data_IF_951153244638
#
_entry.id   IF_951153244638
#
_cell.length_a   1.000
_cell.length_b   1.000
_cell.length_c   1.000
_cell.angle_alpha   90.00
_cell.angle_beta   90.00
_cell.angle_gamma   90.00
#
_symmetry.space_group_name_H-M   'P 1'
#
loop_
_entity.id
_entity.type
_entity.pdbx_description
1 polymer ?
#
# COMPACT_ATOMS: atom_id res chain seq x y z
N UNK A 1 -4.63 -28.71 -13.00
CA UNK A 1 -3.79 -28.08 -11.29
C UNK A 1 -4.91 -27.42 -10.52
N UNK A 2 -4.96 -27.53 -9.53
CA UNK A 2 -5.92 -26.96 -8.45
C UNK A 2 -4.81 -26.19 -7.69
N UNK A 3 -5.54 -24.75 -7.26
CA UNK A 3 -5.18 -23.40 -6.83
C UNK A 3 -6.27 -22.89 -6.01
N UNK A 4 -5.27 -23.09 -4.25
CA UNK A 4 -6.26 -22.31 -3.59
C UNK A 4 -6.35 -21.08 -3.66
N UNK A 5 -6.89 -20.28 -3.68
CA UNK A 5 -6.62 -18.57 -3.02
C UNK A 5 -6.94 -17.67 -2.37
N UNK A 6 -6.71 -17.56 -1.27
CA UNK A 6 -6.77 -16.40 0.03
C UNK A 6 -6.91 -15.12 -0.58
N UNK A 7 -7.21 -14.27 -0.46
CA UNK A 7 -7.75 -12.71 -0.08
C UNK A 7 -8.37 -11.67 0.62
N UNK A 8 -8.43 -11.26 0.98
CA UNK A 8 -9.28 -10.67 2.52
C UNK A 8 -9.76 -8.86 2.09
N UNK A 9 -8.95 -8.64 1.53
CA UNK A 9 -9.10 -6.84 1.15
C UNK A 9 -9.44 -6.99 -0.61
N UNK A 10 -9.86 -5.45 -0.87
CA UNK A 10 -10.23 -5.12 -1.87
C UNK A 10 -8.60 -4.97 -2.91
N UNK A 11 -7.29 -4.59 -2.38
CA UNK A 11 -5.90 -4.94 -2.43
C UNK A 11 -5.84 -5.96 -3.12
N UNK A 12 -6.16 -6.88 -2.45
CA UNK A 12 -5.23 -8.50 -2.06
C UNK A 12 -5.96 -9.49 -3.06
N UNK A 13 -7.67 -8.76 -3.66
CA UNK A 13 -8.63 -8.90 -4.84
C UNK A 13 -7.95 -8.68 -6.34
N UNK A 14 -7.52 -7.35 -6.34
CA UNK A 14 -6.92 -7.02 -6.88
C UNK A 14 -5.64 -7.77 -7.30
N UNK A 15 -4.62 -7.80 -6.23
CA UNK A 15 -3.36 -8.97 -6.68
C UNK A 15 -3.61 -10.21 -7.43
N UNK A 16 -4.86 -11.06 -6.69
CA UNK A 16 -4.95 -12.21 -6.63
C UNK A 16 -5.91 -12.15 -7.81
N UNK A 17 -6.70 -11.66 -8.88
CA UNK A 17 -7.04 -11.65 -10.10
C UNK A 17 -5.77 -11.45 -11.16
N UNK A 18 -4.78 -10.19 -10.69
CA UNK A 18 -3.85 -9.79 -11.74
C UNK A 18 -2.60 -11.59 -12.07
N UNK A 19 -2.61 -11.98 -10.50
CA UNK A 19 -2.27 -13.31 -10.81
C UNK A 19 -2.68 -14.75 -11.77
N UNK A 20 -3.79 -14.21 -11.53
CA UNK A 20 -4.72 -15.86 -11.84
C UNK A 20 -4.22 -15.20 -13.43
N UNK A 21 -4.56 -13.82 -13.86
CA UNK A 21 -4.58 -13.70 -15.23
C UNK A 21 -3.51 -14.47 -15.75
N UNK A 22 -1.94 -14.20 -15.08
CA UNK A 22 -0.81 -14.23 -15.31
C UNK A 22 -0.66 -16.22 -15.65
N UNK A 23 -1.41 -16.65 -14.41
CA UNK A 23 -1.28 -17.84 -14.79
C UNK A 23 -2.09 -18.59 -15.62
N UNK A 24 -3.31 -18.06 -16.24
CA UNK A 24 -3.97 -18.78 -17.12
C UNK A 24 -3.46 -18.40 -18.65
N UNK A 25 -2.53 -17.30 -18.58
CA UNK A 25 -1.54 -17.01 -19.56
C UNK A 25 -0.38 -17.81 -19.80
N UNK A 26 0.36 -18.33 -18.70
CA UNK A 26 1.50 -19.22 -19.06
C UNK A 26 1.10 -20.40 -18.50
N UNK A 27 0.02 -21.30 -18.29
CA UNK A 27 0.37 -22.62 -17.82
C UNK A 27 -0.33 -23.00 -19.15
N UNK A 28 0.12 -24.79 -19.77
CA UNK A 28 -0.31 -25.34 -20.38
C UNK A 28 -1.55 -25.96 -20.52
N UNK A 29 -2.14 -26.22 -18.92
CA UNK A 29 -3.18 -26.82 -18.80
C UNK A 29 -3.85 -25.64 -18.28
N UNK A 30 -5.13 -25.12 -18.54
CA UNK A 30 -6.23 -24.55 -17.56
C UNK A 30 -6.14 -24.73 -16.06
N UNK A 31 -5.72 -23.96 -15.28
CA UNK A 31 -6.31 -24.23 -13.50
C UNK A 31 -7.35 -23.84 -13.40
N UNK A 32 -7.78 -25.18 -12.60
CA UNK A 32 -8.98 -24.66 -11.65
C UNK A 32 -8.49 -23.84 -10.32
N UNK A 33 -9.13 -22.60 -10.21
CA UNK A 33 -9.46 -21.62 -8.88
C UNK A 33 -10.32 -21.68 -7.83
N UNK A 34 -10.18 -21.57 -6.97
CA UNK A 34 -11.49 -22.01 -5.63
C UNK A 34 -10.59 -21.24 -4.95
N UNK A 35 -11.55 -20.95 -3.49
CA UNK A 35 -10.56 -20.11 -2.14
C UNK A 35 -11.44 -19.64 -1.70
N UNK A 36 -10.96 -18.20 -1.76
CA UNK A 36 -11.92 -16.77 -1.13
C UNK A 36 -10.91 -15.39 -1.40
N UNK A 37 -11.81 -14.88 -2.60
CA UNK A 37 -11.09 -13.65 -2.70
C UNK A 37 -13.21 -12.38 -3.22
N UNK A 38 -12.36 -11.59 -3.74
CA UNK A 38 -13.49 -10.23 -4.01
C UNK A 38 -14.19 -10.66 -5.74
N UNK A 39 -14.95 -9.40 -5.96
CA UNK A 39 -15.39 -9.65 -7.19
C UNK A 39 -14.34 -9.40 -8.24
N UNK A 40 -13.36 -8.79 -8.28
CA UNK A 40 -12.25 -9.41 -9.68
C UNK A 40 -11.68 -10.72 -9.19
N UNK A 41 -11.17 -11.29 -8.03
CA UNK A 41 -10.87 -13.12 -8.61
C UNK A 41 -12.19 -13.30 -9.09
N UNK A 42 -13.23 -13.46 -8.85
CA UNK A 42 -14.16 -13.97 -8.92
C UNK A 42 -14.60 -13.72 -10.52
N UNK A 43 -14.58 -12.91 -10.74
CA UNK A 43 -14.33 -12.30 -12.21
C UNK A 43 -13.56 -13.16 -13.04
N UNK A 44 -12.46 -13.08 -12.36
CA UNK A 44 -11.11 -13.94 -13.14
C UNK A 44 -11.72 -15.73 -13.34
N UNK A 45 -12.60 -15.48 -12.78
CA UNK A 45 -12.93 -17.46 -12.81
C UNK A 45 -12.77 -18.11 -11.37
N UNK A 46 -12.30 -17.26 -10.20
CA UNK A 46 -12.28 -17.92 -8.68
C UNK A 46 -13.90 -18.17 -8.11
N UNK A 47 -13.94 -19.62 -8.24
CA UNK A 47 -14.66 -20.57 -7.16
C UNK A 47 -14.33 -19.66 -5.46
N UNK A 48 -15.60 -18.48 -5.29
CA UNK A 48 -15.22 -18.19 -3.97
C UNK A 48 -16.09 -19.04 -2.77
N UNK A 49 -15.33 -19.85 -1.36
CA UNK A 49 -15.79 -20.47 -0.73
C UNK A 49 -16.63 -19.44 0.52
N UNK A 50 -16.94 -18.24 0.54
CA UNK A 50 -17.59 -17.90 1.32
C UNK A 50 -17.20 -15.85 1.17
N UNK A 51 -17.63 -14.99 1.61
CA UNK A 51 -17.62 -13.69 1.32
C UNK A 51 -16.45 -13.32 1.59
N UNK A 52 -15.52 -12.10 0.96
CA UNK A 52 -14.90 -11.99 1.25
C UNK A 52 -14.58 -10.85 2.67
N UNK A 53 -16.04 -10.47 2.81
CA UNK A 53 -16.31 -9.28 3.78
C UNK A 53 -16.31 -9.72 4.76
N UNK A 54 -16.22 -11.18 5.04
CA UNK A 54 -16.68 -11.72 6.65
C UNK A 54 -14.90 -12.07 6.87
N UNK A 55 -14.00 -12.42 6.31
CA UNK A 55 -12.62 -12.04 6.88
C UNK A 55 -11.72 -10.40 7.02
N UNK A 56 -12.54 -9.28 6.03
CA UNK A 56 -12.16 -8.10 6.12
C UNK A 56 -12.44 -7.56 7.10
N UNK A 57 -11.48 -7.19 7.72
CA UNK A 57 -11.47 -6.53 9.59
C UNK A 57 -10.95 -4.85 9.28
N UNK A 58 -12.10 -4.40 9.82
CA UNK A 58 -11.67 -2.86 9.85
C UNK A 58 -11.44 -2.67 11.56
N UNK A 59 -10.43 -2.70 12.25
CA UNK A 59 -10.35 -2.39 13.61
C UNK A 59 -10.16 -3.53 14.38
N UNK A 60 -9.19 -3.01 15.57
CA UNK A 60 -8.86 -3.91 16.44
C UNK A 60 -10.15 -4.25 17.60
N UNK A 61 -10.99 -3.54 17.82
CA UNK A 61 -12.07 -4.12 18.55
C UNK A 61 -13.21 -4.62 18.12
N UNK A 62 -13.37 -4.66 16.60
CA UNK A 62 -13.79 -6.24 16.12
C UNK A 62 -13.42 -7.00 15.94
N UNK A 63 -11.54 -7.09 15.91
CA UNK A 63 -11.22 -8.62 15.84
C UNK A 63 -11.47 -9.32 17.22
N UNK A 64 -11.83 -8.86 18.35
CA UNK A 64 -11.85 -9.28 19.75
C UNK A 64 -13.50 -10.00 19.68
N UNK A 65 -14.25 -9.52 19.11
CA UNK A 65 -15.83 -10.14 19.03
C UNK A 65 -15.87 -10.94 18.21
N UNK A 66 -15.12 -10.79 16.97
CA UNK A 66 -15.00 -11.66 16.13
C UNK A 66 -14.67 -12.79 15.51
N UNK A 67 -13.78 -13.06 16.66
CA UNK A 67 -12.43 -13.98 16.94
C UNK A 67 -12.96 -15.39 17.13
N UNK A 68 -13.57 -15.91 17.32
CA UNK A 68 -14.95 -17.13 17.46
C UNK A 68 -15.27 -17.40 15.33
N UNK A 69 -15.47 -16.09 15.10
CA UNK A 69 -16.02 -16.74 13.79
C UNK A 69 -14.64 -16.61 12.52
N UNK A 70 -14.34 -15.47 12.63
CA UNK A 70 -12.92 -16.08 12.39
C UNK A 70 -11.94 -17.29 12.33
N UNK A 71 -12.01 -17.68 13.62
CA UNK A 71 -11.41 -18.86 13.98
C UNK A 71 -12.14 -20.31 12.65
N UNK A 72 -13.47 -19.98 13.11
CA UNK A 72 -14.25 -20.86 11.84
C UNK A 72 -14.06 -20.94 10.63
N UNK A 73 -14.02 -19.82 9.73
CA UNK A 73 -13.78 -19.36 8.95
C UNK A 73 -12.15 -20.28 8.40
N UNK A 74 -10.81 -19.53 9.30
CA UNK A 74 -10.02 -20.51 9.07
C UNK A 74 -9.97 -22.14 9.14
N UNK A 75 -10.73 -22.93 9.85
CA UNK A 75 -10.95 -23.85 9.67
C UNK A 75 -11.90 -24.68 8.38
N UNK A 76 -13.17 -23.88 7.90
CA UNK A 76 -13.81 -23.66 6.72
C UNK A 76 -12.71 -24.13 5.58
N UNK A 77 -12.02 -22.39 5.19
CA UNK A 77 -10.72 -22.86 4.33
C UNK A 77 -9.82 -23.52 4.52
N UNK A 78 -9.43 -24.33 5.52
CA UNK A 78 -8.16 -25.12 5.48
C UNK A 78 -8.63 -27.15 5.00
N UNK A 79 -9.98 -26.87 5.93
CA UNK A 79 -10.97 -28.19 5.29
C UNK A 79 -11.04 -28.03 3.88
N UNK A 80 -11.14 -27.06 3.07
CA UNK A 80 -11.66 -26.60 1.40
C UNK A 80 -10.45 -27.27 0.82
N UNK A 81 -9.06 -26.20 1.54
CA UNK A 81 -8.06 -26.87 0.54
C UNK A 81 -7.60 -28.15 0.89
N UNK A 82 -8.15 -29.12 1.84
CA UNK A 82 -7.80 -30.58 1.95
C UNK A 82 -8.25 -31.05 1.54
N UNK A 83 -9.94 -31.30 1.69
CA UNK A 83 -10.71 -32.01 0.60
C UNK A 83 -10.90 -31.60 -0.84
N UNK A 84 -10.31 -30.49 -1.17
CA UNK A 84 -10.02 -29.80 -2.36
C UNK A 84 -8.92 -30.42 -3.71
N UNK A 85 -8.38 -31.08 -2.49
CA UNK A 85 -6.80 -31.38 -2.67
C UNK A 85 -6.26 -30.41 -3.88
N UNK A 86 -5.60 -29.30 -3.05
CA UNK A 86 -4.94 -28.27 -3.74
C UNK A 86 -3.98 -28.49 -4.17
N UNK A 87 -3.34 -28.26 -4.82
CA UNK A 87 -1.62 -28.74 -5.42
C UNK A 87 -1.12 -27.27 -4.94
N UNK A 88 -1.28 -26.13 -4.60
CA UNK A 88 -0.74 -25.09 -3.79
C UNK A 88 -1.64 -23.85 -3.37
N UNK A 89 -1.48 -23.47 -1.90
CA UNK A 89 -1.97 -22.89 -1.44
C UNK A 89 -1.43 -21.58 -1.57
N UNK A 90 -1.90 -20.61 -2.19
CA UNK A 90 -1.27 -19.19 -2.37
C UNK A 90 -2.85 -18.21 -1.29
N UNK A 91 -1.77 -17.76 -0.76
CA UNK A 91 -2.31 -16.47 0.23
C UNK A 91 -1.74 -14.66 -0.16
N UNK A 92 -2.67 -14.05 -0.03
CA UNK A 92 -2.26 -12.77 -0.33
C UNK A 92 -2.56 -11.93 0.78
N UNK A 93 -1.88 -11.31 1.23
CA UNK A 93 -2.12 -10.27 1.87
C UNK A 93 -2.55 -10.66 3.32
N UNK A 94 -3.40 -10.04 4.83
CA UNK A 94 -4.05 -10.31 5.42
C UNK A 94 -3.14 -10.64 6.33
N UNK A 95 -1.95 -10.94 6.86
CA UNK A 95 -0.92 -12.07 7.53
C UNK A 95 -1.59 -12.61 8.69
N UNK A 96 -2.32 -11.81 9.33
CA UNK A 96 -3.10 -12.20 10.75
C UNK A 96 -3.85 -13.41 10.48
N UNK A 97 -4.74 -13.80 9.14
CA UNK A 97 -5.56 -14.72 8.85
C UNK A 97 -4.87 -15.70 8.37
N UNK A 98 -3.99 -15.29 6.93
CA UNK A 98 -3.28 -15.93 5.90
C UNK A 98 -2.70 -17.35 6.93
N UNK A 99 -1.31 -16.79 7.39
CA UNK A 99 -0.33 -17.46 8.01
C UNK A 99 -0.93 -18.24 8.95
N UNK A 100 -1.85 -17.72 9.62
CA UNK A 100 -3.06 -19.06 10.69
C UNK A 100 -3.61 -20.19 9.53
N UNK A 101 -4.60 -19.75 8.75
CA UNK A 101 -4.60 -20.34 6.93
C UNK A 101 -3.10 -21.38 6.98
N UNK A 102 -2.33 -20.98 6.12
CA UNK A 102 -0.82 -21.71 6.05
C UNK A 102 -0.46 -22.78 7.33
N UNK A 103 -0.95 -22.08 8.68
CA UNK A 103 -0.29 -23.11 9.50
C UNK A 103 -1.35 -23.98 9.59
N UNK A 104 -2.44 -24.10 9.36
CA UNK A 104 -3.92 -25.32 9.98
C UNK A 104 -3.60 -26.17 8.57
N UNK A 105 -3.46 -25.64 7.45
CA UNK A 105 -2.99 -26.88 6.49
C UNK A 105 -1.75 -27.30 6.26
N UNK A 106 -0.65 -26.69 6.87
CA UNK A 106 0.93 -27.54 7.13
C UNK A 106 0.41 -28.43 7.87
N UNK A 107 -0.20 -28.31 9.33
CA UNK A 107 -0.45 -29.35 10.43
C UNK A 107 -1.16 -30.54 10.13
N UNK A 108 -1.83 -30.85 9.06
CA UNK A 108 -2.79 -31.55 8.65
C UNK A 108 -2.15 -32.38 7.34
N UNK A 109 -1.75 -31.23 6.35
CA UNK A 109 -0.95 -31.99 5.15
C UNK A 109 0.18 -31.41 4.14
N UNK A 110 0.80 -31.72 4.07
CA UNK A 110 1.85 -31.06 3.12
C UNK A 110 1.38 -30.48 1.50
N UNK A 111 0.80 -29.42 1.94
CA UNK A 111 0.90 -28.45 0.56
C UNK A 111 1.73 -27.59 0.23
N UNK A 112 2.16 -27.24 -0.72
CA UNK A 112 2.96 -26.32 -1.48
C UNK A 112 2.08 -24.70 -0.89
N UNK A 113 2.89 -23.68 -0.42
CA UNK A 113 2.54 -22.94 0.42
C UNK A 113 3.37 -21.54 -0.31
N UNK A 114 2.66 -20.71 -1.06
CA UNK A 114 3.13 -19.70 -1.68
C UNK A 114 2.19 -18.30 -1.09
N UNK A 115 2.79 -17.29 0.03
CA UNK A 115 2.77 -16.04 0.36
C UNK A 115 2.81 -14.77 -0.65
N UNK A 116 1.99 -13.94 -1.30
CA UNK A 116 1.99 -12.84 -1.26
C UNK A 116 1.85 -11.55 -0.95
N UNK A 117 2.50 -10.82 -1.33
CA UNK A 117 3.05 -9.36 0.16
C UNK A 117 3.33 -10.27 1.59
N UNK A 118 5.02 -9.70 0.99
CA UNK A 118 6.15 -9.83 2.08
C UNK A 118 5.23 -9.10 3.04
N UNK A 119 5.37 -9.78 5.10
CA UNK A 119 5.13 -8.66 5.56
C UNK A 119 6.01 -8.10 6.36
N UNK A 120 5.80 -6.99 6.51
CA UNK A 120 7.17 -5.88 6.44
C UNK A 120 7.92 -5.97 7.66
N UNK A 121 8.48 -7.40 7.40
CA UNK A 121 9.90 -7.76 8.55
C UNK A 121 10.73 -6.86 8.85
N UNK A 122 11.29 -6.56 7.67
CA UNK A 122 12.10 -5.49 7.49
C UNK A 122 12.71 -4.00 8.18
N UNK A 123 10.79 -3.64 8.25
CA UNK A 123 10.55 -2.31 9.04
C UNK A 123 11.22 -2.36 10.94
N UNK A 124 10.39 -3.54 11.34
CA UNK A 124 10.89 -3.68 12.93
C UNK A 124 10.32 -4.97 13.29
N UNK A 125 10.36 -5.73 12.72
CA UNK A 125 9.85 -7.56 13.23
C UNK A 125 10.94 -8.17 12.49
N UNK A 126 12.07 -8.39 12.46
CA UNK A 126 13.08 -9.49 11.93
C UNK A 126 12.46 -10.75 12.33
N UNK A 127 12.10 -10.86 13.73
CA UNK A 127 11.34 -12.86 13.89
C UNK A 127 10.11 -12.50 13.45
N UNK A 128 9.56 -12.26 12.30
CA UNK A 128 8.25 -12.64 12.18
C UNK A 128 8.52 -13.92 10.56
N UNK A 129 9.70 -13.60 10.02
CA UNK A 129 9.90 -14.16 8.78
C UNK A 129 10.32 -15.89 9.26
N UNK A 130 11.01 -15.69 10.52
CA UNK A 130 11.37 -16.96 11.10
C UNK A 130 10.52 -17.48 11.75
N UNK A 131 9.26 -17.24 12.23
CA UNK A 131 8.14 -17.53 12.68
C UNK A 131 7.07 -18.30 11.66
N UNK A 132 7.42 -17.70 9.93
CA UNK A 132 6.58 -18.11 8.93
C UNK A 132 7.30 -19.35 8.10
N UNK A 133 8.47 -19.53 8.25
CA UNK A 133 9.20 -20.92 7.35
C UNK A 133 8.78 -21.86 7.69
N UNK A 134 7.98 -22.44 8.89
CA UNK A 134 7.74 -23.69 9.01
C UNK A 134 6.40 -24.02 8.17
N UNK A 135 5.68 -22.72 7.89
CA UNK A 135 4.43 -23.02 6.57
C UNK A 135 4.35 -22.43 5.35
N UNK A 136 5.64 -21.64 5.06
CA UNK A 136 5.31 -21.01 4.18
C UNK A 136 6.73 -21.27 3.48
N UNK A 137 6.32 -21.65 2.13
CA UNK A 137 7.81 -22.13 1.41
C UNK A 137 8.33 -21.04 0.48
N UNK A 138 7.28 -20.44 0.23
CA UNK A 138 7.93 -19.01 -0.77
C UNK A 138 7.01 -17.85 -1.22
N UNK A 139 7.53 -17.03 -1.30
CA UNK A 139 7.25 -15.53 -1.07
C UNK A 139 7.62 -15.05 -2.55
N UNK A 140 6.44 -13.88 -2.73
CA UNK A 140 6.09 -12.96 -3.74
C UNK A 140 6.50 -11.59 -2.96
N UNK A 141 7.45 -11.10 -3.32
CA UNK A 141 7.94 -10.18 -2.70
C UNK A 141 7.63 -8.63 -3.45
N UNK A 142 7.12 -7.70 -3.05
CA UNK A 142 6.57 -6.37 -3.62
C UNK A 142 7.72 -5.60 -3.54
N UNK A 143 8.75 -5.21 -2.92
CA UNK A 143 9.81 -4.36 -2.95
C UNK A 143 11.14 -5.24 -3.31
N UNK A 144 12.19 -4.64 -4.04
CA UNK A 144 13.41 -5.65 -4.50
C UNK A 144 14.51 -6.08 -2.89
N UNK A 145 14.24 -5.45 -1.72
CA UNK A 145 15.65 -5.23 -0.08
C UNK A 145 14.77 -6.98 0.16
N UNK A 146 13.28 -6.70 -0.42
CA UNK A 146 12.60 -8.32 0.95
C UNK A 146 13.18 -9.55 0.58
N UNK A 147 13.70 -10.33 -0.45
CA UNK A 147 13.77 -11.03 -0.98
C UNK A 147 14.87 -11.79 0.19
N UNK A 148 16.19 -11.01 0.21
CA UNK A 148 16.89 -11.45 1.17
C UNK A 148 17.00 -11.88 3.03
N UNK A 149 15.55 -10.98 3.20
CA UNK A 149 14.70 -11.37 4.44
C UNK A 149 14.05 -12.86 4.65
N UNK A 150 13.77 -13.12 3.67
CA UNK A 150 12.60 -14.29 3.59
C UNK A 150 13.81 -15.67 3.57
N UNK A 151 14.86 -15.32 2.05
CA UNK A 151 15.76 -15.97 2.22
C UNK A 151 16.56 -16.86 3.58
N UNK A 152 17.04 -15.73 3.87
CA UNK A 152 17.74 -15.80 5.01
C UNK A 152 17.01 -16.73 6.66
N UNK A 153 15.71 -16.97 6.20
CA UNK A 153 14.84 -17.57 7.27
C UNK A 153 14.50 -19.12 6.61
N UNK A 154 14.59 -19.19 5.46
CA UNK A 154 14.84 -20.51 5.05
C UNK A 154 14.02 -20.73 3.67
N UNK A 155 13.31 -19.75 3.25
CA UNK A 155 12.18 -19.27 2.28
C UNK A 155 12.39 -19.33 0.94
N UNK A 156 12.16 -19.64 -0.10
CA UNK A 156 11.98 -19.26 -1.23
C UNK A 156 11.40 -17.43 -1.83
N UNK A 157 11.73 -16.69 -2.59
CA UNK A 157 11.77 -15.63 -2.73
C UNK A 157 11.86 -15.20 -3.59
N UNK A 158 11.03 -14.19 -4.72
CA UNK A 158 11.36 -13.53 -5.63
C UNK A 158 10.63 -12.55 -5.76
N UNK A 159 11.38 -11.34 -6.14
CA UNK A 159 10.54 -9.96 -6.40
C UNK A 159 9.99 -9.91 -7.70
N UNK A 160 8.67 -9.71 -7.28
CA UNK A 160 7.56 -9.08 -8.46
C UNK A 160 7.40 -8.62 -8.54
N UNK A 161 7.89 -7.23 -8.55
CA UNK A 161 6.90 -6.01 -8.59
C UNK A 161 6.29 -5.17 -7.64
N UNK A 162 6.08 -3.70 -7.77
CA UNK A 162 5.07 -3.51 -7.04
C UNK A 162 3.67 -2.68 -7.98
N UNK A 163 2.28 -3.00 -7.37
CA UNK A 163 1.48 -2.75 -8.36
C UNK A 163 1.08 -1.26 -8.90
N UNK A 164 1.73 -0.68 -8.09
CA UNK A 164 1.71 0.93 -8.19
C UNK A 164 2.34 1.06 -9.34
N UNK A 165 3.46 0.65 -10.23
CA UNK A 165 3.79 0.82 -11.74
C UNK A 165 2.71 0.67 -12.60
N UNK A 166 1.79 -0.21 -12.45
CA UNK A 166 0.51 -0.38 -13.46
C UNK A 166 -0.55 0.71 -13.15
N UNK A 167 -0.31 1.44 -12.03
CA UNK A 167 -1.84 2.15 -11.56
C UNK A 167 -2.10 3.08 -12.89
N UNK A 168 -3.36 3.88 -12.90
CA UNK A 168 -3.34 4.48 -14.63
C UNK A 168 -3.05 5.84 -14.04
N UNK A 169 -1.70 6.45 -14.21
CA UNK A 169 -1.85 7.83 -13.87
C UNK A 169 -2.69 9.07 -14.73
N UNK A 170 -3.16 10.08 -14.14
CA UNK A 170 -3.49 10.88 -15.00
C UNK A 170 -3.07 11.41 -16.15
N UNK A 171 -3.67 11.92 -17.15
CA UNK A 171 -2.90 12.54 -18.07
C UNK A 171 -2.42 14.47 -18.01
N UNK A 172 -1.37 14.46 -18.92
CA UNK A 172 -0.92 16.13 -18.96
C UNK A 172 -2.32 17.15 -18.30
N UNK A 173 -3.16 16.35 -19.42
CA UNK A 173 -4.53 17.46 -20.25
C UNK A 173 -5.15 17.27 -18.96
N UNK A 174 -5.38 16.08 -18.20
CA UNK A 174 -6.24 16.04 -17.29
C UNK A 174 -5.91 16.86 -15.87
N UNK A 175 -4.55 16.74 -15.82
CA UNK A 175 -3.88 17.76 -14.50
C UNK A 175 -4.33 18.98 -14.80
N UNK A 176 -3.74 19.43 -16.56
CA UNK A 176 -4.37 21.23 -16.34
C UNK A 176 -5.75 21.43 -16.38
N UNK A 177 -7.00 20.25 -16.90
CA UNK A 177 -8.74 20.63 -16.42
C UNK A 177 -8.41 20.87 -15.06
N UNK A 178 -7.73 19.65 -14.64
CA UNK A 178 -8.25 19.73 -13.01
C UNK A 178 -8.04 21.05 -12.58
N UNK A 179 -6.50 21.92 -13.00
CA UNK A 179 -5.99 23.57 -12.45
C UNK A 179 -7.56 24.28 -12.92
N UNK A 180 -7.64 24.38 -13.89
CA UNK A 180 -8.55 25.12 -14.62
C UNK A 180 -10.12 25.15 -13.93
N UNK A 181 -10.06 24.11 -13.88
CA UNK A 181 -12.02 23.60 -12.96
C UNK A 181 -11.89 23.92 -11.36
N UNK A 182 -10.77 24.42 -10.89
CA UNK A 182 -10.28 24.83 -9.63
C UNK A 182 -10.24 25.89 -9.45
N UNK A 183 -9.98 26.78 -10.18
CA UNK A 183 -9.32 27.97 -10.40
C UNK A 183 -7.73 28.10 -9.86
N UNK A 184 -7.05 27.12 -9.84
CA UNK A 184 -5.33 26.90 -9.34
C UNK A 184 -4.69 27.08 -10.86
N UNK A 185 -5.02 27.84 -11.73
CA UNK A 185 -3.92 27.83 -13.10
C UNK A 185 -2.73 27.47 -12.77
N UNK A 186 -1.62 28.92 -13.15
CA UNK A 186 -0.47 28.72 -13.04
C UNK A 186 -0.13 29.20 -11.45
N UNK A 187 -0.93 29.03 -10.60
CA UNK A 187 -0.33 28.96 -9.44
C UNK A 187 -0.14 28.09 -8.67
N UNK A 188 1.08 28.17 -7.85
CA UNK A 188 1.65 26.56 -7.41
C UNK A 188 1.08 25.90 -6.43
N UNK A 189 0.77 24.51 -6.36
CA UNK A 189 -0.26 24.04 -5.80
C UNK A 189 0.31 22.83 -5.18
N UNK A 190 0.23 22.76 -3.31
CA UNK A 190 0.47 21.95 -2.89
C UNK A 190 -0.42 20.92 -2.57
N UNK A 191 -0.69 19.52 -2.49
CA UNK A 191 -0.96 18.38 -1.97
C UNK A 191 -0.81 18.38 -0.37
N UNK A 192 -2.20 18.35 0.39
CA UNK A 192 -2.23 18.13 1.60
C UNK A 192 -2.74 17.38 1.98
N UNK A 193 -2.10 15.76 2.40
CA UNK A 193 -2.37 14.26 2.35
C UNK A 193 -2.28 13.90 4.25
N UNK A 194 -3.03 14.24 4.90
CA UNK A 194 -2.90 14.22 6.19
C UNK A 194 -3.21 13.05 7.17
N UNK A 195 -3.45 12.08 6.15
CA UNK A 195 -2.95 10.29 6.49
C UNK A 195 -4.66 9.56 5.58
N UNK A 196 -4.83 8.34 6.02
CA UNK A 196 -6.16 7.84 5.43
C UNK A 196 -6.94 6.81 6.56
N UNK A 197 -6.61 7.11 7.90
CA UNK A 197 -6.85 6.66 9.31
C UNK A 197 -7.51 7.81 10.06
N UNK A 198 -8.70 7.56 10.78
CA UNK A 198 -9.06 8.52 11.99
C UNK A 198 -7.72 9.24 12.92
N UNK A 199 -7.02 8.12 13.41
CA UNK A 199 -5.50 8.57 14.28
C UNK A 199 -4.37 9.33 13.54
N UNK A 200 -4.48 9.43 12.17
CA UNK A 200 -3.29 9.85 11.35
C UNK A 200 -4.05 11.58 11.14
N UNK A 201 -5.89 11.54 10.88
CA UNK A 201 -6.11 12.71 10.79
C UNK A 201 -6.06 13.58 12.02
N UNK A 202 -6.66 12.96 13.07
CA UNK A 202 -6.31 13.39 14.37
C UNK A 202 -5.16 14.43 15.08
N UNK A 203 -4.01 13.49 14.42
CA UNK A 203 -2.77 14.17 15.17
C UNK A 203 -2.49 14.74 13.64
N UNK A 204 -2.16 14.53 12.61
CA UNK A 204 -1.37 15.24 11.55
C UNK A 204 -2.34 16.53 11.01
N UNK A 205 -3.59 16.60 11.16
CA UNK A 205 -4.41 17.64 10.56
C UNK A 205 -4.17 18.95 11.29
N UNK A 206 -3.63 18.57 12.79
CA UNK A 206 -3.61 20.30 13.35
C UNK A 206 -2.18 20.80 13.02
N UNK A 207 -1.08 20.26 12.95
CA UNK A 207 0.37 20.21 12.36
C UNK A 207 -0.28 20.89 10.71
N UNK A 208 -0.73 20.16 10.17
CA UNK A 208 -0.80 20.65 8.54
C UNK A 208 -1.47 21.73 8.58
N UNK A 209 -1.72 22.43 9.45
CA UNK A 209 -2.85 23.62 9.62
C UNK A 209 -2.19 24.67 9.58
N UNK A 210 -0.82 24.30 10.90
CA UNK A 210 -0.60 25.03 10.96
C UNK A 210 1.19 25.51 10.16
N UNK A 211 0.92 23.98 9.48
CA UNK A 211 2.22 24.75 8.32
C UNK A 211 1.85 25.22 6.62
N UNK A 212 0.21 24.76 6.71
CA UNK A 212 -0.59 25.36 5.45
C UNK A 212 -0.23 26.96 5.86
N UNK A 213 -0.96 27.83 6.60
CA UNK A 213 -1.01 29.00 7.93
C UNK A 213 0.55 29.72 7.43
N UNK A 214 1.53 28.97 7.62
CA UNK A 214 2.93 29.19 7.25
C UNK A 214 3.43 29.71 6.26
N UNK A 215 3.11 28.44 4.93
CA UNK A 215 3.10 28.52 3.47
C UNK A 215 2.44 29.98 3.19
N UNK A 216 1.19 29.69 3.18
CA UNK A 216 0.68 30.70 2.75
C UNK A 216 1.01 31.96 3.15
N UNK A 217 1.72 32.24 4.68
CA UNK A 217 2.23 33.36 4.66
C UNK A 217 3.25 34.03 4.07
N UNK A 218 4.21 32.91 4.17
CA UNK A 218 5.41 32.95 2.88
C UNK A 218 5.46 33.32 1.60
N UNK A 219 4.57 32.52 1.04
CA UNK A 219 4.09 32.15 -0.38
C UNK A 219 2.27 33.00 -0.52
N UNK A 220 1.94 33.68 -0.59
CA UNK A 220 0.47 34.13 -0.98
C UNK A 220 -0.23 33.44 -2.17
N UNK A 221 0.67 33.26 -2.96
CA UNK A 221 -0.18 32.69 -3.94
C UNK A 221 -0.43 31.23 -4.04
N UNK A 222 0.44 30.64 -3.13
CA UNK A 222 0.05 28.95 -3.20
C UNK A 222 -1.44 29.00 -2.66
N UNK A 223 -1.64 27.39 -3.84
CA UNK A 223 -2.97 27.08 -3.84
C UNK A 223 -2.52 25.88 -2.87
N UNK A 224 -3.86 25.30 -2.17
CA UNK A 224 -4.06 24.00 -1.20
C UNK A 224 -5.13 22.65 -1.98
N UNK A 225 -4.56 21.54 -2.25
CA UNK A 225 -5.56 20.87 -2.17
C UNK A 225 -5.75 19.40 -1.48
N UNK A 226 -6.55 18.96 -0.82
CA UNK A 226 -6.60 18.14 -0.28
C UNK A 226 -7.79 17.06 -0.69
N UNK A 227 -7.21 15.90 -1.06
CA UNK A 227 -8.01 14.53 -1.74
C UNK A 227 -8.32 13.51 -0.50
N UNK A 228 -9.24 13.33 0.03
CA UNK A 228 -9.85 12.10 1.13
C UNK A 228 -10.34 10.90 1.19
N UNK A 229 -9.80 10.34 2.18
CA UNK A 229 -10.07 9.36 2.01
C UNK A 229 -11.54 8.96 1.83
N UNK A 230 -12.33 7.92 1.68
CA UNK A 230 -13.67 7.42 2.16
C UNK A 230 -14.01 7.39 3.83
N UNK A 231 -13.09 6.11 4.51
CA UNK A 231 -13.21 6.49 5.67
C UNK A 231 -13.09 8.01 7.14
N UNK A 232 -12.67 8.38 6.17
CA UNK A 232 -12.19 10.01 7.13
C UNK A 232 -13.10 11.31 6.59
N UNK A 233 -13.73 11.20 5.63
CA UNK A 233 -14.81 12.45 4.91
C UNK A 233 -15.13 12.94 6.10
N UNK A 234 -15.72 12.52 7.05
CA UNK A 234 -16.22 13.65 8.34
C UNK A 234 -15.16 14.38 9.13
N UNK A 235 -14.70 13.08 9.59
CA UNK A 235 -13.23 13.84 10.10
C UNK A 235 -12.52 15.10 9.86
N UNK A 236 -11.99 14.38 8.53
CA UNK A 236 -11.41 16.02 7.79
C UNK A 236 -12.54 17.02 7.44
N UNK A 237 -13.41 17.15 7.19
CA UNK A 237 -14.23 18.05 6.92
C UNK A 237 -14.14 19.32 8.43
N UNK A 238 -14.69 18.11 9.46
CA UNK A 238 -14.51 18.86 11.20
C UNK A 238 -13.35 19.81 11.48
N UNK A 239 -12.07 18.84 11.09
CA UNK A 239 -11.01 19.49 11.53
C UNK A 239 -10.61 20.70 10.29
N UNK A 240 -10.65 20.79 9.37
CA UNK A 240 -10.72 21.74 8.18
C UNK A 240 -11.01 22.98 8.65
N UNK A 241 -12.75 22.44 9.00
CA UNK A 241 -13.49 24.07 9.27
C UNK A 241 -12.90 24.92 10.11
N UNK A 242 -12.04 24.79 10.81
CA UNK A 242 -11.18 25.51 12.25
C UNK A 242 -9.94 26.12 11.29
N UNK A 243 -9.15 25.43 10.11
CA UNK A 243 -8.28 26.21 9.57
C UNK A 243 -8.08 27.34 8.33
N UNK A 244 -7.26 28.50 9.49
CA UNK A 244 -6.85 29.70 8.73
C UNK A 244 -7.00 29.64 7.35
N UNK A 245 -6.48 28.73 6.19
CA UNK A 245 -6.37 28.77 4.88
C UNK A 245 -6.92 27.35 4.75
N UNK A 246 -7.82 27.61 3.48
CA UNK A 246 -8.76 26.30 3.38
C UNK A 246 -8.63 25.95 2.12
N UNK A 247 -8.39 24.44 2.58
CA UNK A 247 -7.93 23.89 1.30
C UNK A 247 -8.83 23.56 -0.23
N UNK A 248 -8.57 23.37 -1.04
CA UNK A 248 -9.92 22.89 -1.97
C UNK A 248 -9.98 20.92 -2.23
N UNK A 249 -11.01 20.59 -1.22
CA UNK A 249 -11.42 19.52 -1.07
C UNK A 249 -12.05 18.72 -2.43
N UNK A 250 -11.15 17.25 -2.72
CA UNK A 250 -11.64 16.26 -3.53
C UNK A 250 -12.01 15.58 -2.25
N UNK A 251 -13.64 15.08 -2.41
CA UNK A 251 -14.37 14.44 -2.07
C UNK A 251 -14.33 12.68 -2.43
N UNK A 252 -13.88 11.64 -1.95
CA UNK A 252 -14.10 9.80 -2.25
C UNK A 252 -15.27 9.97 -2.91
N UNK A 253 -15.76 9.82 -4.20
CA UNK A 253 -17.15 9.21 -4.70
C UNK A 253 -16.36 8.12 -5.53
N UNK A 254 -17.25 7.47 -5.72
CA UNK A 254 -17.54 6.15 -6.28
C UNK A 254 -17.55 5.78 -7.60
N UNK A 255 -17.69 7.10 -8.15
CA UNK A 255 -17.70 7.24 -9.60
C UNK A 255 -16.51 7.47 -10.58
N UNK A 256 -16.48 7.15 -11.38
CA UNK A 256 -15.26 7.19 -12.67
C UNK A 256 -14.54 8.52 -12.42
N UNK A 257 -15.63 9.33 -12.36
CA UNK A 257 -15.25 10.89 -12.52
C UNK A 257 -13.98 11.15 -10.44
N UNK A 258 -14.43 11.00 -9.85
CA UNK A 258 -13.89 11.11 -8.66
C UNK A 258 -11.89 10.47 -8.08
N UNK A 259 -12.25 9.57 -9.07
CA UNK A 259 -11.26 8.25 -9.01
C UNK A 259 -10.09 9.40 -10.02
N UNK A 260 -10.53 9.95 -11.21
CA UNK A 260 -9.65 10.63 -12.03
C UNK A 260 -9.35 12.31 -11.46
N UNK A 261 -10.21 13.13 -10.80
CA UNK A 261 -9.93 13.90 -9.76
C UNK A 261 -8.79 13.87 -8.96
N UNK A 262 -8.61 12.60 -7.80
CA UNK A 262 -7.35 12.59 -7.26
C UNK A 262 -6.57 12.63 -7.94
N UNK A 263 -6.39 11.58 -9.52
CA UNK A 263 -5.04 11.30 -9.71
C UNK A 263 -5.04 12.29 -10.56
N UNK A 264 -6.31 13.40 -11.20
CA UNK A 264 -5.44 14.54 -12.21
C UNK A 264 -4.93 15.45 -10.80
N UNK A 265 -5.13 15.65 -9.52
CA UNK A 265 -4.88 16.61 -8.83
C UNK A 265 -2.86 16.50 -8.24
N UNK A 266 -3.15 14.78 -7.86
CA UNK A 266 -1.70 14.02 -7.90
C UNK A 266 -0.65 14.52 -8.83
N UNK A 267 -1.13 14.42 -9.99
CA UNK A 267 -0.48 14.51 -11.35
C UNK A 267 -0.08 16.23 -11.70
N UNK A 268 -1.07 17.31 -11.38
CA UNK A 268 -1.34 18.48 -10.91
C UNK A 268 -0.32 19.22 -10.09
N UNK A 269 0.28 18.57 -9.06
CA UNK A 269 0.98 19.34 -7.83
C UNK A 269 2.24 19.61 -7.78
N UNK A 270 2.53 20.78 -7.63
CA UNK A 270 4.15 20.92 -7.72
C UNK A 270 4.59 20.28 -6.46
N UNK A 271 4.14 20.20 -5.19
CA UNK A 271 4.79 19.64 -4.42
C UNK A 271 3.53 18.70 -3.24
N UNK A 272 3.43 17.70 -2.25
CA UNK A 272 3.14 16.99 -1.56
C UNK A 272 3.43 17.26 -0.28
N UNK A 273 2.69 17.77 0.80
CA UNK A 273 2.70 17.21 2.27
C UNK A 273 1.82 16.36 2.63
N UNK A 274 2.78 15.45 2.51
CA UNK A 274 2.08 13.77 3.24
C UNK A 274 2.30 13.11 4.32
N UNK A 275 1.40 12.25 4.76
CA UNK A 275 1.92 10.94 5.93
C UNK A 275 2.31 10.18 5.25
N UNK A 276 3.32 9.17 5.62
CA UNK A 276 3.85 8.78 5.51
C UNK A 276 3.44 7.12 4.91
N UNK A 277 3.35 6.85 3.94
CA UNK A 277 2.86 5.09 3.52
C UNK A 277 2.20 4.94 2.08
N UNK A 278 1.81 4.31 1.81
CA UNK A 278 1.81 3.77 0.06
C UNK A 278 1.45 5.03 -0.74
N UNK A 279 0.90 6.39 -0.38
CA UNK A 279 0.74 7.74 -0.59
C UNK A 279 1.82 7.96 -1.61
N UNK A 280 3.43 7.84 -0.78
CA UNK A 280 4.54 8.03 -0.94
C UNK A 280 5.02 7.27 -3.05
N UNK A 281 4.11 6.66 -2.83
CA UNK A 281 4.57 5.66 -3.79
C UNK A 281 3.55 5.67 -5.27
N UNK A 282 2.45 6.31 -4.45
CA UNK A 282 1.63 6.96 -5.90
C UNK A 282 1.89 8.29 -6.12
N UNK A 283 2.46 9.26 -4.97
CA UNK A 283 3.04 10.20 -5.72
C UNK A 283 4.72 10.18 -6.35
N UNK A 284 5.34 9.50 -6.16
CA UNK A 284 6.04 9.13 -7.09
C UNK A 284 6.38 8.55 -8.18
N UNK A 285 5.17 7.00 -8.61
CA UNK A 285 4.35 7.54 -9.78
C UNK A 285 4.08 8.56 -10.72
N UNK A 286 3.42 9.31 -10.12
CA UNK A 286 2.92 10.99 -11.00
C UNK A 286 4.39 11.76 -10.84
N UNK A 287 5.92 11.86 -10.21
CA UNK A 287 6.56 12.33 -9.98
C UNK A 287 6.20 13.82 -9.35
N UNK A 288 5.17 13.83 -8.84
CA UNK A 288 5.39 14.69 -7.70
C UNK A 288 6.37 14.48 -6.47
N UNK A 289 7.21 15.58 -6.29
CA UNK A 289 7.70 16.14 -4.91
C UNK A 289 6.93 16.06 -4.22
N UNK A 290 7.46 15.52 -2.57
CA UNK A 290 6.80 15.36 -1.63
C UNK A 290 7.81 15.64 -0.30
N UNK A 291 7.34 16.32 0.59
CA UNK A 291 7.83 16.02 2.05
C UNK A 291 6.62 14.92 2.53
N UNK A 292 7.64 13.97 4.16
CA UNK A 292 6.43 12.97 4.77
C UNK A 292 6.61 13.61 6.30
N UNK A 293 5.70 13.63 6.35
CA UNK A 293 5.16 14.18 8.00
C UNK A 293 4.44 12.69 9.02
N UNK A 294 4.88 12.41 9.60
CA UNK A 294 4.43 11.47 10.32
C UNK A 294 4.66 11.63 12.01
N UNK A 295 2.97 11.44 12.89
CA UNK A 295 3.29 11.38 14.29
C UNK A 295 2.25 10.09 14.22
N UNK A 296 3.18 9.43 15.85
CA UNK A 296 2.66 8.29 16.55
C UNK A 296 2.13 8.85 17.98
N UNK A 297 1.75 8.18 18.65
CA UNK A 297 1.55 8.34 20.27
C UNK A 297 2.68 8.53 21.62
N UNK A 298 2.67 8.29 22.25
CA UNK A 298 4.01 8.99 22.74
C UNK A 298 4.36 7.26 23.25
N UNK A 299 3.53 6.54 23.67
CA UNK A 299 3.93 5.11 24.38
C UNK A 299 4.24 4.42 22.57
N UNK A 300 3.36 4.13 21.80
CA UNK A 300 4.01 4.12 20.18
C UNK A 300 5.63 4.60 20.06
N UNK A 301 5.88 5.84 20.11
CA UNK A 301 6.42 6.50 19.93
C UNK A 301 8.01 5.84 20.45
N UNK A 302 8.10 5.57 21.77
CA UNK A 302 9.10 4.71 22.60
C UNK A 302 9.12 3.77 22.30
N UNK A 303 8.18 2.63 21.87
CA UNK A 303 8.27 1.18 21.90
C UNK A 303 8.94 0.93 19.81
N UNK A 304 8.38 1.52 18.83
CA UNK A 304 8.61 1.38 17.45
C UNK A 304 10.03 2.45 17.31
N UNK A 305 9.92 3.34 18.34
CA UNK A 305 11.40 4.22 17.83
C UNK A 305 12.67 3.17 18.18
N UNK A 306 12.63 2.60 19.24
CA UNK A 306 13.56 1.47 19.33
C UNK A 306 13.59 0.19 19.05
N UNK A 307 12.43 -0.01 18.50
CA UNK A 307 12.11 -1.31 17.27
C UNK A 307 12.60 -0.94 16.05
N UNK A 308 12.42 0.30 15.66
CA UNK A 308 13.05 0.81 13.81
C UNK A 308 14.41 0.39 13.34
N UNK A 309 14.39 -0.20 12.74
CA UNK A 309 15.79 -1.05 12.36
C UNK A 309 15.92 0.05 10.86
N UNK A 310 15.87 0.95 10.57
CA UNK A 310 15.78 1.73 9.43
C UNK A 310 15.89 3.28 9.56
N UNK A 311 16.65 4.04 9.24
CA UNK A 311 16.77 5.62 9.54
C UNK A 311 15.60 6.46 8.48
N UNK A 312 15.28 5.87 7.90
CA UNK A 312 13.70 6.27 6.93
C UNK A 312 13.07 5.76 6.78
N UNK A 313 11.21 5.59 7.07
CA UNK A 313 10.11 5.29 7.18
C UNK A 313 9.91 5.20 5.12
N UNK A 314 9.89 6.79 4.63
CA UNK A 314 9.51 6.83 2.82
C UNK A 314 10.76 5.42 2.05
N UNK A 315 9.39 4.78 1.54
CA UNK A 315 9.35 3.56 0.27
C UNK A 315 10.75 4.05 -0.71
N UNK A 316 10.53 5.69 -0.96
CA UNK A 316 11.24 6.31 -1.84
C UNK A 316 12.79 5.78 -0.98
N UNK A 317 12.96 6.57 -0.22
CA UNK A 317 14.37 6.58 0.03
C UNK A 317 14.67 5.27 0.85
N UNK A 318 13.99 4.22 1.19
CA UNK A 318 14.81 2.57 1.32
C UNK A 318 14.85 2.01 0.09
N UNK A 319 13.76 2.37 -1.02
CA UNK A 319 14.42 1.77 -2.80
C UNK A 319 15.62 2.23 -2.60
N UNK A 320 15.73 3.11 -2.67
CA UNK A 320 17.31 4.32 -3.55
C UNK A 320 18.16 4.05 -2.59
N UNK A 321 18.33 3.34 -1.30
CA UNK A 321 18.86 4.02 -0.29
C UNK A 321 19.64 5.47 0.05
N UNK A 322 18.74 5.93 -0.32
CA UNK A 322 18.86 7.81 -0.14
C UNK A 322 18.12 8.37 0.59
N UNK A 323 18.39 9.59 1.60
CA UNK A 323 17.89 10.48 2.51
C UNK A 323 17.24 11.82 1.42
N UNK A 324 16.36 11.27 -0.09
CA UNK A 324 16.45 12.28 -1.27
C UNK A 324 14.59 13.16 -0.69
N UNK A 325 13.60 12.05 -0.21
CA UNK A 325 12.40 12.71 0.27
C UNK A 325 12.81 12.67 2.26
N UNK A 326 12.68 14.17 2.39
CA UNK A 326 12.82 15.09 3.87
C UNK A 326 11.39 14.42 4.28
N UNK A 327 11.81 13.71 6.13
CA UNK A 327 10.60 13.13 6.77
C UNK A 327 10.68 13.77 8.28
N UNK A 328 9.61 13.83 8.86
CA UNK A 328 9.79 14.56 9.66
C UNK A 328 8.89 13.60 10.99
N UNK A 329 9.34 12.98 11.58
CA UNK A 329 8.96 11.73 12.09
C UNK A 329 8.58 11.77 13.60
N UNK A 330 7.76 11.39 14.18
CA UNK A 330 7.15 11.80 15.85
C UNK A 330 7.95 13.18 16.41
N UNK A 331 8.86 13.54 17.24
CA UNK A 331 8.96 14.96 17.56
C UNK A 331 9.30 15.44 16.52
N UNK A 332 9.72 15.20 15.65
CA UNK A 332 10.48 16.05 14.49
C UNK A 332 8.66 16.29 13.81
N UNK A 333 7.93 16.26 13.68
CA UNK A 333 6.79 16.00 12.98
C UNK A 333 6.61 17.62 13.52
N UNK A 334 6.91 18.88 13.54
CA UNK A 334 6.60 20.09 13.69
C UNK A 334 6.69 21.15 12.55
N UNK A 335 5.76 21.64 12.59
CA UNK A 335 6.04 22.96 11.68
C UNK A 335 6.73 23.75 11.31
N UNK A 336 7.97 24.21 12.32
CA UNK A 336 8.75 24.74 12.01
C UNK A 336 9.81 24.03 11.28
N UNK A 337 10.03 22.89 11.23
CA UNK A 337 10.86 22.28 10.59
C UNK A 337 10.27 21.34 9.41
N UNK A 338 9.07 21.05 9.34
CA UNK A 338 8.42 21.14 8.32
C UNK A 338 8.00 21.87 6.87
N UNK A 339 8.15 22.86 7.22
CA UNK A 339 7.99 24.17 6.48
C UNK A 339 8.93 24.85 5.57
N UNK A 340 9.75 25.04 5.99
CA UNK A 340 11.27 25.54 5.28
C UNK A 340 11.24 24.25 4.33
N UNK A 341 11.39 22.91 4.84
CA UNK A 341 11.88 21.51 3.77
C UNK A 341 10.31 22.13 2.56
N UNK A 342 9.37 21.72 2.86
CA UNK A 342 8.44 21.93 1.70
C UNK A 342 8.31 23.40 0.70
N UNK A 343 9.23 24.47 1.30
CA UNK A 343 9.40 25.63 0.19
C UNK A 343 10.86 24.96 -0.39
N UNK A 344 11.75 24.65 0.09
CA UNK A 344 12.91 23.77 -0.18
C UNK A 344 12.74 22.81 -1.94
N UNK A 345 11.50 22.19 -0.78
CA UNK A 345 11.50 21.01 -2.12
C UNK A 345 10.50 21.88 -3.24
N UNK A 346 9.62 22.40 -3.11
CA UNK A 346 8.93 23.27 -4.09
C UNK A 346 9.45 24.24 -4.71
N UNK A 347 10.89 24.60 -4.74
CA UNK A 347 12.30 25.69 -5.63
C UNK A 347 12.69 24.65 -5.85
N UNK A 348 13.19 23.63 -5.36
CA UNK A 348 14.15 22.51 -5.92
C UNK A 348 13.78 21.33 -5.75
N UNK A 349 12.93 20.69 -6.88
CA UNK A 349 12.55 19.52 -6.88
C UNK A 349 13.34 18.31 -7.44
N UNK A 350 14.52 18.31 -8.05
CA UNK A 350 15.21 17.81 -8.78
C UNK A 350 15.52 16.54 -8.51
N UNK A 351 16.25 16.92 -7.38
CA UNK A 351 16.83 15.44 -6.76
C UNK A 351 16.26 14.25 -6.29
N UNK A 352 14.54 14.74 -6.06
CA UNK A 352 13.56 13.55 -5.85
C UNK A 352 13.16 13.26 -6.65
N UNK A 353 13.00 14.49 -7.99
CA UNK A 353 12.65 13.51 -9.04
C UNK A 353 13.14 12.43 -9.65
N UNK A 354 14.49 12.63 -9.73
CA UNK A 354 15.83 11.11 -9.75
C UNK A 354 15.36 10.05 -8.71
N UNK A 355 15.18 10.43 -7.76
CA UNK A 355 15.18 9.53 -6.60
C UNK A 355 13.92 8.59 -6.49
N UNK A 356 12.14 9.01 -7.52
CA UNK A 356 11.10 8.27 -7.67
C UNK A 356 11.25 8.11 -8.72
N UNK A 357 11.99 8.35 -9.81
CA UNK A 357 12.29 8.12 -11.39
C UNK A 357 12.82 6.62 -11.01
N UNK A 358 14.01 6.48 -10.39
CA UNK A 358 14.89 5.40 -9.81
C UNK A 358 13.66 4.07 -9.14
N UNK A 359 13.62 4.71 -8.25
CA UNK A 359 12.26 4.09 -7.63
C UNK A 359 10.84 3.59 -8.39
N UNK A 360 10.23 3.98 -9.39
CA UNK A 360 9.58 3.36 -10.25
C UNK A 360 10.37 2.47 -10.91
N UNK A 361 11.88 2.63 -11.44
CA UNK A 361 12.55 1.75 -12.32
C UNK A 361 12.52 0.24 -11.77
N UNK A 362 13.18 0.59 -10.38
CA UNK A 362 13.66 -0.43 -9.48
C UNK A 362 12.16 -1.43 -9.06
N UNK A 363 10.85 -0.60 -8.81
CA UNK A 363 9.52 -1.13 -8.86
C UNK A 363 9.41 -2.14 -9.58
N UNK A 364 10.05 -2.21 -11.22
CA UNK A 364 9.63 -3.06 -12.33
C UNK A 364 9.16 -1.98 -13.14
N UNK A 365 8.85 -0.70 -13.32
CA UNK A 365 8.15 0.07 -14.55
C UNK A 365 8.81 -0.43 -16.05
N UNK A 366 8.16 -0.65 -16.66
CA UNK A 366 8.98 -1.00 -18.23
C UNK A 366 9.00 -2.44 -18.13
N UNK A 367 9.06 -3.16 -17.23
CA UNK A 367 8.99 -4.49 -17.27
C UNK A 367 7.74 -5.42 -17.75
N UNK A 368 7.87 -6.90 -17.43
CA UNK A 368 6.61 -7.41 -17.52
C UNK A 368 5.37 -7.10 -16.25
N UNK A 369 3.85 -7.04 -16.52
CA UNK A 369 3.30 -6.64 -15.19
C UNK A 369 3.54 -7.69 -13.90
N UNK A 370 3.52 -7.22 -12.81
CA UNK A 370 3.85 -7.59 -11.66
C UNK A 370 2.77 -8.77 -11.77
N UNK A 371 1.44 -9.25 -12.01
CA UNK A 371 0.38 -10.13 -11.89
C UNK A 371 1.33 -11.25 -12.65
N UNK A 372 2.14 -10.95 -13.99
CA UNK A 372 2.33 -11.96 -14.75
C UNK A 372 3.73 -12.68 -14.10
N UNK A 373 4.45 -11.62 -13.73
CA UNK A 373 5.95 -12.07 -12.84
C UNK A 373 5.62 -13.16 -11.53
N UNK A 374 4.60 -12.60 -10.45
CA UNK A 374 4.14 -13.55 -9.58
C UNK A 374 3.55 -15.07 -10.06
N UNK A 375 2.56 -14.75 -11.21
CA UNK A 375 2.92 -15.61 -12.20
C UNK A 375 3.81 -17.16 -12.36
N UNK A 376 4.56 -16.80 -13.59
CA UNK A 376 5.90 -16.77 -13.70
C UNK A 376 6.99 -17.67 -12.22
N UNK A 377 6.78 -16.94 -11.53
CA UNK A 377 7.22 -17.27 -10.21
C UNK A 377 6.64 -18.06 -9.55
N UNK A 378 5.22 -18.53 -9.21
CA UNK A 378 4.79 -19.53 -8.68
C UNK A 378 4.94 -20.71 -9.48
N UNK A 379 4.95 -20.78 -11.40
CA UNK A 379 4.61 -21.76 -12.05
C UNK A 379 6.53 -22.51 -11.75
N UNK A 380 7.24 -21.30 -11.44
CA UNK A 380 8.82 -21.66 -11.65
C UNK A 380 8.82 -22.90 -9.79
N UNK A 381 8.53 -22.06 -9.04
CA UNK A 381 8.35 -22.45 -7.59
C UNK A 381 8.08 -24.34 -7.68
N UNK A 382 6.70 -24.63 -8.00
CA UNK A 382 6.39 -25.63 -8.48
C UNK A 382 7.10 -26.70 -9.16
N UNK A 383 7.54 -26.10 -10.54
CA UNK A 383 8.07 -27.10 -10.94
C UNK A 383 9.42 -27.36 -10.32
N UNK A 384 10.09 -27.14 -9.40
CA UNK A 384 11.35 -27.22 -8.00
C UNK A 384 10.96 -27.77 -7.33
N UNK A 385 9.40 -27.93 -6.90
CA UNK A 385 9.04 -29.58 -6.16
C UNK A 385 9.02 -30.74 -6.38
#
# INVERSE_FOLDING_TARGET
>A
MKVFLLAGEASGDKLGAALMAGLLKHMPNRPEFYGVGGPLMEQAGLKTLFPMSDISLMGISEILSKYRFLKRRIAEAADAVIAGEADVLITIDLPEFSLRLAKAVRRRKQVPSVHYVAPTVWAWRPGRAQKMAPFVDHVLALFPFEPPYMQAAGMSCDFVGHPVVNDPCATRGEAQRFRAETGIDDAPMILCLPGSRGSEIKRLAPVFAKVVEKLHAARPDLKFVLPMAASVVTLVKDQIATWPVKPFLIEPRSDVHAYSQKRAAFQAADVALAASGTVALELAATQTPMVVAYDMGFLSRQIIGRMLKVETVSLVNLITDSKSIPEFIAENCREELITPSVLKVLDDPTGQIQAMQSTMQALGQNGHPPGERAAQSVIKFLAAQ
#
